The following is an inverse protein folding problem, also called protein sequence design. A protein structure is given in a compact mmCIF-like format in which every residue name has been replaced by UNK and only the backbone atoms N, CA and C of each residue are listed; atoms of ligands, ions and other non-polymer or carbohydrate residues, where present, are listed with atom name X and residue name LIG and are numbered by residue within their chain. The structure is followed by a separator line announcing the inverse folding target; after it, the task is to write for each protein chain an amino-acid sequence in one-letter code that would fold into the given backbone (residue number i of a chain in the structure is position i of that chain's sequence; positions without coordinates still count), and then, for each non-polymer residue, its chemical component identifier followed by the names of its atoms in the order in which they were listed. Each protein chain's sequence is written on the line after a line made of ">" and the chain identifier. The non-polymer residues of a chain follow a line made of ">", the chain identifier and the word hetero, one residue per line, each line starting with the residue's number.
data_IF_348278277236
#
_entry.id   IF_348278277236
#
_cell.length_a   1.000
_cell.length_b   1.000
_cell.length_c   1.000
_cell.angle_alpha   90.00
_cell.angle_beta   90.00
_cell.angle_gamma   90.00
#
_symmetry.space_group_name_H-M   'P 1'
#
loop_
_entity.id
_entity.type
_entity.pdbx_description
1 polymer ?
#
# COMPACT_ATOMS: atom_id res chain seq x y z
N UNK A 1 7.19 -8.57 6.56
CA UNK A 1 6.16 -7.54 6.04
C UNK A 1 4.93 -8.22 5.88
N UNK A 2 3.73 -7.60 5.92
CA UNK A 2 2.50 -8.28 5.14
C UNK A 2 2.95 -8.10 3.54
N UNK A 3 2.08 -9.30 2.96
CA UNK A 3 2.07 -9.52 1.73
C UNK A 3 1.92 -8.42 1.21
N UNK A 4 2.40 -7.33 -0.22
CA UNK A 4 1.58 -6.68 -0.71
C UNK A 4 0.19 -6.09 -1.05
N UNK A 5 -0.33 -7.06 -1.85
CA UNK A 5 -1.76 -7.01 -1.46
C UNK A 5 -2.62 -7.03 -0.38
N UNK A 6 -2.10 -7.25 0.96
CA UNK A 6 -2.78 -7.22 2.57
C UNK A 6 -2.60 -5.75 2.67
N UNK A 7 -1.55 -4.59 2.11
CA UNK A 7 -1.79 -3.06 2.48
C UNK A 7 -3.27 -2.46 1.57
N UNK A 8 -4.04 -3.28 0.78
CA UNK A 8 -4.94 -3.02 0.49
C UNK A 8 -6.22 -2.51 1.45
N UNK A 9 -6.71 -3.09 2.59
CA UNK A 9 -8.13 -3.22 3.29
C UNK A 9 -7.58 -2.03 3.65
N UNK A 10 -6.15 -1.28 4.04
CA UNK A 10 -5.85 0.36 4.39
C UNK A 10 -6.25 1.23 3.68
N UNK A 11 -5.74 0.95 2.78
CA UNK A 11 -6.12 1.47 1.40
C UNK A 11 -7.62 2.43 1.09
N UNK A 12 -8.33 0.82 1.28
CA UNK A 12 -9.98 0.56 1.19
C UNK A 12 -10.86 1.47 2.43
N UNK A 13 -10.33 1.05 3.27
CA UNK A 13 -10.66 1.70 5.14
C UNK A 13 -10.54 3.57 4.83
N UNK A 14 -9.35 3.71 4.36
CA UNK A 14 -9.46 5.25 4.50
C UNK A 14 -10.26 5.72 3.06
N UNK A 15 -10.48 5.29 2.13
CA UNK A 15 -11.55 5.30 0.59
C UNK A 15 -13.06 5.34 1.70
N UNK A 16 -13.16 4.93 3.00
CA UNK A 16 -14.43 4.21 3.57
C UNK A 16 -14.79 5.67 4.06
N UNK A 17 -13.46 5.79 5.60
CA UNK A 17 -13.63 7.06 6.01
C UNK A 17 -13.82 8.32 5.44
N UNK A 18 -13.04 8.75 4.24
CA UNK A 18 -13.17 10.11 3.44
C UNK A 18 -13.66 9.61 2.02
N UNK A 19 -14.98 9.56 1.80
CA UNK A 19 -15.13 9.76 -0.21
C UNK A 19 -14.50 10.54 -0.45
N UNK A 20 -13.74 11.48 -0.23
CA UNK A 20 -13.26 12.14 -0.97
C UNK A 20 -12.19 11.89 -2.01
N UNK A 21 -10.98 11.32 -0.99
CA UNK A 21 -10.14 10.33 -1.01
C UNK A 21 -10.12 9.27 -2.57
N UNK A 22 -9.15 9.44 -3.22
CA UNK A 22 -8.81 8.72 -4.73
C UNK A 22 -8.70 7.18 -4.54
N UNK A 23 -9.22 6.16 -4.46
CA UNK A 23 -9.12 5.17 -3.90
C UNK A 23 -8.03 4.65 -4.89
N UNK A 24 -8.12 4.76 -6.42
CA UNK A 24 -6.31 4.45 -7.33
C UNK A 24 -5.35 4.70 -6.36
N UNK A 25 -5.65 5.91 -6.16
CA UNK A 25 -4.18 6.55 -5.80
C UNK A 25 -3.90 5.85 -4.18
N UNK A 26 -4.78 5.91 -3.84
CA UNK A 26 -4.33 5.03 -2.48
C UNK A 26 -3.75 3.89 -2.44
N UNK A 27 -4.52 2.51 -3.47
CA UNK A 27 -3.69 1.11 -3.92
C UNK A 27 -2.77 1.60 -4.44
N UNK A 28 -2.30 2.74 -5.23
CA UNK A 28 -0.72 2.58 -5.86
C UNK A 28 0.17 2.96 -4.77
N UNK A 29 -0.36 4.35 -3.60
CA UNK A 29 0.58 4.87 -2.75
C UNK A 29 0.49 3.47 -1.91
N UNK A 30 -0.08 2.33 -1.67
CA UNK A 30 -0.06 1.39 -0.15
C UNK A 30 1.17 0.22 -1.45
N UNK A 31 1.17 0.22 -2.50
CA UNK A 31 1.77 -0.64 -3.06
C UNK A 31 3.21 -0.16 -4.06
N UNK A 32 3.40 0.99 -3.92
CA UNK A 32 4.99 1.58 -4.64
C UNK A 32 6.26 1.70 -3.83
N UNK A 33 6.05 1.30 -2.47
CA UNK A 33 7.02 1.10 -1.96
C UNK A 33 7.91 -0.66 -1.62
N UNK A 34 6.87 -1.34 -1.64
CA UNK A 34 7.22 -2.67 -2.07
C UNK A 34 7.79 -2.60 -3.44
N UNK A 35 7.78 -1.84 -4.65
CA UNK A 35 8.13 -2.47 -5.52
C UNK A 35 9.42 -2.14 -5.80
N UNK A 36 10.34 -1.21 -4.67
CA UNK A 36 11.91 -1.39 -4.92
C UNK A 36 12.45 -2.43 -4.75
N UNK A 37 11.68 -3.89 -4.05
CA UNK A 37 12.20 -5.00 -3.24
C UNK A 37 12.81 -5.89 -4.37
N UNK A 38 11.22 -6.39 -5.23
CA UNK A 38 11.76 -6.95 -6.54
C UNK A 38 13.04 -6.38 -7.73
N UNK A 39 12.80 -4.88 -7.60
CA UNK A 39 14.31 -3.93 -8.43
C UNK A 39 15.81 -4.43 -7.90
N UNK A 40 15.61 -4.22 -7.02
CA UNK A 40 16.83 -4.29 -5.67
C UNK A 40 17.10 -5.96 -6.00
N UNK A 41 16.43 -6.62 -5.38
CA UNK A 41 16.47 -8.53 -5.54
C UNK A 41 17.38 -8.65 -7.12
N UNK A 42 16.12 -8.31 -8.42
CA UNK A 42 16.58 -8.50 -9.97
C UNK A 42 17.90 -7.65 -10.43
N UNK A 43 17.95 -6.79 -10.16
CA UNK A 43 19.14 -6.06 -10.61
C UNK A 43 20.85 -5.53 -9.93
N UNK A 44 20.08 -5.80 -8.50
CA UNK A 44 21.27 -5.39 -7.60
C UNK A 44 22.01 -6.61 -6.59
N UNK A 45 21.12 -7.62 -7.02
CA UNK A 45 21.45 -9.17 -5.95
C UNK A 45 21.66 -8.84 -4.39
N UNK A 46 20.29 -7.88 -3.99
CA UNK A 46 20.40 -7.68 -2.98
C UNK A 46 19.11 -8.60 -2.09
N UNK A 47 19.66 -9.23 -1.47
CA UNK A 47 18.29 -10.13 -0.50
C UNK A 47 17.16 -9.47 -0.54
N UNK A 48 15.80 -9.87 -0.60
CA UNK A 48 14.42 -9.81 -0.75
C UNK A 48 14.07 -9.37 0.58
N UNK A 49 14.66 -9.03 1.48
CA UNK A 49 14.34 -8.68 2.97
C UNK A 49 14.99 -7.42 3.02
N UNK A 50 15.95 -6.76 1.87
CA UNK A 50 16.04 -5.32 2.07
C UNK A 50 15.42 -4.22 1.37
N UNK A 51 14.86 -3.51 2.06
CA UNK A 51 14.33 -2.43 1.85
C UNK A 51 15.31 -0.58 1.77
N UNK A 52 14.94 0.02 0.84
CA UNK A 52 15.54 0.84 0.43
C UNK A 52 14.87 2.18 0.84
N UNK A 53 15.32 3.06 -0.21
CA UNK A 53 14.59 4.85 0.18
C UNK A 53 13.58 4.79 -0.10
N UNK A 54 12.71 4.07 -0.33
CA UNK A 54 11.02 4.29 -0.78
C UNK A 54 10.31 3.64 0.63
N UNK A 55 11.29 2.81 1.19
CA UNK A 55 10.74 2.74 2.72
C UNK A 55 11.22 3.87 3.39
N UNK A 56 11.72 5.00 3.18
CA UNK A 56 11.55 6.29 4.26
C UNK A 56 10.99 7.09 3.90
N UNK A 57 10.67 7.76 4.91
CA UNK A 57 9.67 9.07 5.01
C UNK A 57 10.01 9.93 3.43
N UNK A 58 11.08 10.45 3.80
CA UNK A 58 11.70 11.47 2.47
C UNK A 58 11.40 10.45 1.09
N UNK A 59 11.51 9.17 0.84
CA UNK A 59 11.97 8.65 -0.10
C UNK A 59 10.33 8.32 -0.66
N UNK A 60 9.09 8.05 0.58
CA UNK A 60 7.88 8.20 0.33
C UNK A 60 6.59 9.41 -0.38
N UNK A 61 7.54 10.05 0.25
CA UNK A 61 6.93 11.36 0.31
C UNK A 61 7.00 11.93 -0.72
N UNK A 62 8.58 11.64 -1.52
CA UNK A 62 9.45 12.89 -2.87
C UNK A 62 8.68 11.55 -3.95
N UNK A 63 9.88 11.22 -3.94
CA UNK A 63 10.08 9.70 -5.32
C UNK A 63 8.89 8.50 -5.29
N UNK A 64 8.63 7.68 -3.95
CA UNK A 64 7.54 7.04 -4.19
C UNK A 64 6.40 7.98 -4.46
N UNK A 65 5.79 9.06 -3.92
CA UNK A 65 4.87 9.90 -4.89
C UNK A 65 5.04 10.12 -5.62
N UNK A 66 5.88 10.47 -6.58
CA UNK A 66 5.94 10.75 -7.89
C UNK A 66 5.51 9.42 -8.65
N UNK A 67 6.06 8.26 -8.34
CA UNK A 67 6.09 7.07 -8.99
C UNK A 67 4.84 7.12 -8.98
N UNK A 68 4.15 6.81 -7.67
CA UNK A 68 2.43 6.81 -6.99
C UNK A 68 1.82 7.49 -8.52
N UNK A 69 2.01 8.49 -8.74
CA UNK A 69 1.38 9.70 -9.56
C UNK A 69 0.91 8.93 -10.85
N UNK A 70 2.59 8.94 -11.32
CA UNK A 70 2.60 7.89 -12.78
C UNK A 70 2.33 6.70 -13.07
N UNK A 71 2.07 6.05 -12.26
CA UNK A 71 1.41 4.96 -12.09
C UNK A 71 0.13 5.19 -12.31
N UNK A 72 -0.58 5.92 -11.10
CA UNK A 72 -1.97 5.95 -11.32
C UNK A 72 -2.84 6.40 -12.06
N UNK A 73 -2.13 7.77 -12.88
CA UNK A 73 -2.48 8.19 -14.17
C UNK A 73 -2.42 7.74 -15.34
N UNK A 74 -1.92 7.33 -16.16
CA UNK A 74 -1.26 6.43 -16.96
C UNK A 74 -1.31 5.30 -17.02
N UNK A 75 -0.63 4.34 -16.14
CA UNK A 75 -0.85 2.85 -16.12
C UNK A 75 -1.78 2.18 -15.60
N UNK A 76 -2.57 2.70 -14.44
CA UNK A 76 -3.56 1.88 -13.58
C UNK A 76 -4.90 1.63 -14.66
N UNK A 77 -5.29 2.89 -15.39
CA UNK A 77 -6.42 2.89 -16.29
C UNK A 77 -6.53 1.94 -17.31
N UNK A 78 -5.28 1.55 -17.85
CA UNK A 78 -5.04 0.65 -18.82
C UNK A 78 -4.79 -0.69 -18.51
N UNK A 79 -4.12 -1.01 -17.38
CA UNK A 79 -4.27 -2.35 -16.96
C UNK A 79 -5.33 -2.85 -16.26
N UNK A 80 -6.01 -1.64 -15.85
CA UNK A 80 -7.64 -2.38 -15.39
C UNK A 80 -8.82 -2.49 -16.02
N UNK A 81 -8.68 -1.20 -17.22
CA UNK A 81 -9.53 -1.95 -18.50
C UNK A 81 -8.93 -2.73 -19.34
N UNK A 82 -7.44 -3.07 -19.08
CA UNK A 82 -7.44 -4.84 -19.95
C UNK A 82 -7.72 -5.71 -19.18
N UNK A 83 -7.99 -5.69 -18.24
CA UNK A 83 -7.82 -7.09 -17.15
C UNK A 83 -9.66 -7.19 -16.51
N UNK A 84 -10.25 -6.15 -16.65
CA UNK A 84 -11.34 -6.21 -15.83
C UNK A 84 -12.48 -5.50 -16.59
N UNK A 85 -11.93 -5.16 -17.95
CA UNK A 85 -13.05 -4.92 -19.25
C UNK A 85 -13.79 -3.51 -18.74
N UNK A 86 -13.34 -2.92 -17.91
CA UNK A 86 -13.62 -1.53 -17.79
C UNK A 86 -14.00 -0.22 -18.50
N UNK A 87 -14.44 0.49 -18.83
CA UNK A 87 -14.59 1.76 -20.04
C UNK A 87 -13.48 2.27 -19.27
N UNK A 88 -12.12 2.47 -20.61
CA UNK A 88 -10.94 3.27 -20.29
C UNK A 88 -11.20 4.97 -19.86
N UNK A 89 -12.07 5.49 -20.76
CA UNK A 89 -12.38 6.57 -20.53
C UNK A 89 -12.91 7.28 -19.01
N UNK A 90 -13.58 6.61 -18.57
CA UNK A 90 -14.43 6.43 -17.26
C UNK A 90 -12.92 6.85 -16.10
N UNK A 91 -12.30 5.31 -16.35
CA UNK A 91 -11.20 5.10 -15.84
C UNK A 91 -9.98 6.53 -15.74
N UNK A 92 -9.94 6.82 -16.84
CA UNK A 92 -8.98 8.01 -16.96
C UNK A 92 -9.44 9.24 -16.08
N UNK A 93 -10.58 9.73 -16.28
CA UNK A 93 -11.80 10.64 -15.38
C UNK A 93 -11.34 10.65 -13.94
N UNK A 94 -11.27 8.88 -13.61
CA UNK A 94 -10.75 8.74 -11.81
C UNK A 94 -9.90 8.72 -11.72
N UNK A 95 -8.97 8.76 -12.78
CA UNK A 95 -7.38 8.81 -12.56
C UNK A 95 -7.00 10.17 -12.89
N UNK A 96 -7.80 11.48 -13.33
CA UNK A 96 -7.12 12.39 -13.64
C UNK A 96 -6.67 13.00 -12.71
N UNK A 97 -5.47 13.66 -13.00
CA UNK A 97 -4.62 14.24 -12.05
C UNK A 97 -5.03 15.38 -11.25
N UNK A 98 -5.44 15.54 -10.08
CA UNK A 98 -6.03 16.26 -9.15
C UNK A 98 -5.25 16.38 -7.97
N UNK A 99 -5.25 17.26 -7.12
CA UNK A 99 -4.61 17.67 -5.54
C UNK A 99 -5.22 16.08 -5.05
N UNK A 100 -5.96 15.97 -5.16
CA UNK A 100 -6.48 14.66 -4.13
C UNK A 100 -6.09 13.59 -4.42
N UNK A 101 -5.80 13.11 -5.55
CA UNK A 101 -4.94 12.30 -5.92
C UNK A 101 -3.97 12.55 -5.64
N UNK A 102 -3.00 13.55 -5.93
CA UNK A 102 -1.50 13.61 -5.47
C UNK A 102 -1.62 13.33 -3.62
N UNK A 103 -2.95 13.75 -3.14
CA UNK A 103 -2.81 13.65 -1.31
C UNK A 103 -3.29 12.16 -1.58
N UNK A 104 -4.04 11.42 -2.13
CA UNK A 104 -4.35 9.99 -1.84
C UNK A 104 -3.26 8.94 -2.09
N UNK A 105 -1.84 9.30 -3.27
CA UNK A 105 -1.06 8.83 -3.51
C UNK A 105 0.10 9.04 -2.30
N UNK A 106 -0.11 9.83 -1.62
CA UNK A 106 0.89 10.17 -0.84
C UNK A 106 0.26 9.54 0.67
N UNK A 107 -0.66 9.45 0.74
CA UNK A 107 -1.39 8.96 2.16
C UNK A 107 -1.28 7.23 1.71
N UNK A 108 -1.27 7.08 0.63
CA UNK A 108 -1.13 5.54 0.21
C UNK A 108 0.45 5.12 0.81
N UNK A 109 1.27 5.91 0.56
CA UNK A 109 2.76 5.65 0.83
C UNK A 109 2.68 5.78 2.24
N UNK A 110 2.14 6.46 3.15
CA UNK A 110 2.41 7.29 4.38
C UNK A 110 2.28 5.71 5.03
N UNK A 111 0.52 5.58 4.74
CA UNK A 111 0.19 4.47 5.82
C UNK A 111 0.73 3.17 5.15
N UNK A 112 1.06 2.95 4.25
CA UNK A 112 1.92 1.23 3.71
C UNK A 112 3.46 1.34 5.22
N UNK A 113 4.13 2.76 5.10
CA UNK A 113 5.24 2.76 5.89
C UNK A 113 4.57 2.47 7.30
N UNK A 114 3.88 3.21 7.45
CA UNK A 114 3.35 3.01 9.12
C UNK A 114 2.61 1.45 9.40
N UNK A 115 2.23 0.68 8.77
CA UNK A 115 1.57 -0.65 9.05
C UNK A 115 3.02 -1.61 8.58
N UNK A 116 3.89 -1.42 8.23
CA UNK A 116 5.68 -1.63 8.11
C UNK A 116 6.15 -1.65 9.55
N UNK A 117 6.20 -0.34 9.77
CA UNK A 117 6.81 0.46 11.09
C UNK A 117 6.38 -0.72 12.04
N UNK A 118 5.24 -0.92 12.39
CA UNK A 118 4.88 -1.64 13.51
C UNK A 118 5.15 -3.32 13.49
N UNK A 119 5.24 -3.93 12.95
CA UNK A 119 5.82 -4.92 12.69
C UNK A 119 6.93 -5.60 12.38
N UNK A 120 7.91 -4.93 12.02
CA UNK A 120 9.43 -4.69 11.92
C UNK A 120 10.11 -4.98 12.36
N UNK A 121 11.38 -5.84 12.55
CA UNK A 121 12.54 -6.05 13.68
C UNK A 121 13.51 -4.25 13.17
N UNK A 122 13.40 -3.84 12.13
CA UNK A 122 14.09 -2.50 12.05
C UNK A 122 13.11 -1.77 11.16
N UNK A 123 12.99 -0.25 11.42
CA UNK A 123 12.60 0.85 9.96
C UNK A 123 13.40 1.84 9.79
N UNK A 124 13.03 1.84 8.14
CA UNK A 124 13.96 2.78 7.52
C UNK A 124 13.03 4.11 7.35
N UNK A 125 11.81 3.92 8.11
CA UNK A 125 10.97 5.35 8.11
C UNK A 125 12.09 6.90 8.14
N UNK A 126 12.60 6.83 9.45
CA UNK A 126 13.24 7.81 9.74
C UNK A 126 14.99 7.90 8.86
N UNK A 127 15.45 7.12 8.13
CA UNK A 127 16.18 7.49 7.04
C UNK A 127 16.29 8.52 6.08
N UNK A 128 17.53 9.28 6.23
CA UNK A 128 19.21 9.31 6.89
C UNK A 128 19.38 9.33 8.08
N UNK A 129 18.55 9.75 8.80
CA UNK A 129 18.69 10.79 9.97
C UNK A 129 18.52 9.91 11.31
N UNK A 130 18.04 8.48 10.92
CA UNK A 130 18.47 7.61 12.86
C UNK A 130 18.45 6.10 11.48
N UNK A 131 19.49 5.68 11.97
CA UNK A 131 20.16 4.44 12.30
C UNK A 131 18.84 3.44 12.55
N UNK A 132 18.60 2.46 11.14
CA UNK A 132 17.43 2.07 10.95
C UNK A 132 17.08 0.86 12.06
N UNK A 133 18.22 0.44 12.62
CA UNK A 133 18.18 -0.27 13.58
C UNK A 133 17.83 -0.12 15.16
N UNK A 134 17.90 1.22 14.98
CA UNK A 134 17.37 1.45 16.49
C UNK A 134 16.26 1.73 16.57
N UNK A 135 15.20 1.58 15.65
CA UNK A 135 13.64 1.65 15.34
C UNK A 135 12.98 -0.01 15.17
N UNK A 136 12.56 0.14 16.38
CA UNK A 136 11.95 -1.53 16.18
C UNK A 136 10.67 -1.29 16.32
N UNK A 137 9.89 -2.14 15.64
CA UNK A 137 8.61 -2.06 15.47
C UNK A 137 7.82 -3.01 16.86
N UNK A 138 6.51 -1.80 17.56
CA UNK A 138 5.81 -2.49 18.87
C UNK A 138 5.40 -3.85 18.67
N UNK A 139 4.82 -4.10 17.75
CA UNK A 139 4.20 -5.58 18.04
C UNK A 139 5.73 -6.54 17.60
N UNK A 140 6.32 -6.63 17.23
CA UNK A 140 7.91 -7.50 17.54
C UNK A 140 8.39 -7.43 18.85
N UNK A 141 8.48 -6.21 19.46
CA UNK A 141 8.56 -6.22 21.11
C UNK A 141 7.57 -6.87 22.08
N UNK A 142 6.32 -6.39 21.56
CA UNK A 142 5.37 -7.34 22.11
C UNK A 142 5.56 -8.71 21.99
N UNK A 143 5.92 -9.53 21.72
CA UNK A 143 6.14 -10.68 20.98
C UNK A 143 6.93 -11.40 20.85
N UNK A 144 8.54 -10.46 21.32
CA UNK A 144 9.91 -10.89 21.44
C UNK A 144 9.83 -11.88 23.12
N UNK A 145 9.85 -13.31 22.63
CA UNK A 145 9.27 -14.02 24.18
C UNK A 145 11.42 -13.85 24.61
N UNK A 146 11.73 -13.52 25.73
CA UNK A 146 12.99 -13.94 26.01
C UNK A 146 14.02 -12.81 25.64
N UNK A 147 13.17 -11.53 24.40
CA UNK A 147 14.13 -10.91 23.97
C UNK A 147 14.75 -11.04 22.53
N UNK A 148 14.29 -12.34 22.07
CA UNK A 148 14.04 -12.44 21.00
C UNK A 148 13.36 -11.82 19.58
N UNK A 149 13.89 -10.98 18.79
CA UNK A 149 13.65 -9.93 18.14
C UNK A 149 12.87 -10.58 16.78
N UNK A 150 13.75 -12.06 16.37
CA UNK A 150 13.59 -12.87 14.68
C UNK A 150 11.81 -13.56 15.68
N UNK A 151 11.65 -14.13 17.19
CA UNK A 151 10.53 -14.62 17.38
C UNK A 151 9.36 -13.86 17.29
N UNK A 152 10.02 -12.60 17.89
CA UNK A 152 8.67 -11.55 17.31
C UNK A 152 8.01 -10.75 16.43
N UNK A 153 9.44 -10.55 15.67
CA UNK A 153 9.19 -10.53 14.35
C UNK A 153 7.98 -11.69 13.68
N UNK A 154 8.28 -12.63 13.85
CA UNK A 154 7.81 -14.19 13.00
C UNK A 154 6.31 -14.18 13.27
N UNK A 155 6.16 -13.92 14.74
CA UNK A 155 4.50 -13.63 15.34
C UNK A 155 4.04 -12.65 14.58
N UNK A 156 4.32 -11.57 15.01
CA UNK A 156 3.62 -10.88 14.15
C UNK A 156 3.62 -10.08 12.91
N UNK A 157 4.52 -10.83 12.13
CA UNK A 157 4.14 -11.11 10.33
C UNK A 157 2.77 -11.90 10.44
N UNK A 158 3.12 -13.07 10.98
CA UNK A 158 1.89 -13.66 10.94
C UNK A 158 0.52 -13.54 11.56
N UNK A 159 0.87 -12.76 12.13
CA UNK A 159 -0.91 -12.18 12.74
C UNK A 159 -1.24 -10.96 12.22
N UNK A 160 -0.46 -10.45 11.72
CA UNK A 160 -0.58 -8.90 10.93
C UNK A 160 -1.24 -9.40 9.71
N UNK A 161 -0.21 -10.12 8.81
CA UNK A 161 -0.92 -11.23 7.50
C UNK A 161 -1.91 -11.74 7.64
N UNK A 162 -2.88 -12.53 8.31
CA UNK A 162 -4.48 -13.26 9.28
C UNK A 162 -4.71 -12.06 9.12
N UNK A 163 -4.62 -11.40 10.04
CA UNK A 163 -5.88 -9.76 10.73
C UNK A 163 -5.98 -9.07 8.87
N UNK A 164 -5.25 -8.81 8.16
CA UNK A 164 -5.42 -7.98 7.10
C UNK A 164 -5.73 -9.18 5.87
N UNK A 165 -5.50 -10.09 6.45
CA UNK A 165 -6.04 -11.36 4.87
C UNK A 165 -7.73 -11.83 5.49
N UNK A 166 -8.24 -11.44 6.44
CA UNK A 166 -9.57 -11.53 7.19
C UNK A 166 -10.36 -10.50 6.78
N UNK A 167 -9.56 -8.77 7.00
CA UNK A 167 -10.55 -8.05 6.46
C UNK A 167 -10.09 -7.88 4.80
N UNK A 168 -9.72 -8.43 4.17
CA UNK A 168 -9.97 -8.43 2.46
C UNK A 168 -10.89 -9.43 2.21
N UNK A 169 -11.05 -10.40 2.90
CA UNK A 169 -11.82 -11.11 2.68
C UNK A 169 -13.43 -10.61 3.14
N UNK A 170 -13.70 -9.96 4.53
CA UNK A 170 -14.73 -9.30 4.92
C UNK A 170 -15.04 -8.00 3.62
N UNK A 171 -13.92 -7.72 3.18
CA UNK A 171 -14.10 -6.21 1.88
C UNK A 171 -14.85 -7.31 0.78
N UNK A 172 -14.30 -8.08 0.28
CA UNK A 172 -14.64 -9.19 -0.67
C UNK A 172 -16.40 -9.67 -0.79
N UNK A 173 -16.40 -10.58 0.66
CA UNK A 173 -17.55 -10.95 1.31
C UNK A 173 -18.99 -9.43 0.61
N UNK A 174 -18.41 -8.22 1.44
CA UNK A 174 -19.41 -6.79 1.73
C UNK A 174 -19.53 -6.46 0.12
N UNK A 175 -18.89 -6.44 -0.68
CA UNK A 175 -18.98 -6.07 -1.71
C UNK A 175 -18.87 -6.75 -3.38
N UNK A 176 -19.43 -8.35 -3.03
CA UNK A 176 -19.43 -9.53 -4.11
C UNK A 176 -20.59 -9.09 -5.34
N UNK A 177 -21.26 -8.27 -5.15
CA UNK A 177 -22.49 -7.68 -6.67
C UNK A 177 -21.90 -6.87 -7.50
N UNK A 178 -20.69 -6.04 -7.07
CA UNK A 178 -20.10 -5.40 -7.93
C UNK A 178 -18.80 -4.98 -7.41
N UNK A 179 -18.15 -6.44 -7.64
CA UNK A 179 -16.53 -6.44 -6.62
C UNK A 179 -15.75 -5.34 -6.96
N UNK A 180 -15.24 -5.37 -8.48
CA UNK A 180 -14.06 -4.69 -8.90
C UNK A 180 -14.50 -3.92 -8.84
N UNK A 181 -15.70 -3.45 -9.37
CA UNK A 181 -15.84 -1.56 -9.30
C UNK A 181 -15.59 -0.96 -8.05
N UNK A 182 -16.15 -1.96 -6.91
CA UNK A 182 -15.68 -1.27 -5.64
C UNK A 182 -14.91 -1.10 -5.01
N UNK A 183 -13.76 -2.56 -5.62
CA UNK A 183 -12.37 -2.52 -4.87
C UNK A 183 -11.28 -1.92 -6.04
N UNK A 184 -11.77 -1.47 -6.71
CA UNK A 184 -10.37 -0.74 -7.99
C UNK A 184 -11.18 0.50 -8.46
N UNK A 185 -12.02 1.23 -8.13
CA UNK A 185 -12.92 2.63 -8.44
C UNK A 185 -13.03 3.20 -6.83
N UNK A 186 -13.75 2.44 -6.34
CA UNK A 186 -14.69 2.92 -4.92
C UNK A 186 -15.89 3.51 -5.29
N UNK A 187 -16.21 3.49 -6.45
CA UNK A 187 -17.72 3.72 -6.68
C UNK A 187 -18.57 3.10 -7.31
N UNK A 188 -20.37 3.05 -7.38
CA UNK A 188 -20.92 2.15 -8.33
C UNK A 188 -21.09 2.77 -9.28
N UNK A 189 -21.55 2.12 -10.33
CA UNK A 189 -21.65 2.17 -11.76
C UNK A 189 -22.63 3.51 -11.68
N UNK A 190 -23.62 3.37 -10.66
CA UNK A 190 -25.00 4.23 -10.99
C UNK A 190 -24.17 5.87 -10.13
N UNK A 191 -23.03 5.89 -9.92
CA UNK A 191 -22.68 7.30 -9.43
C UNK A 191 -21.73 8.14 -10.76
N UNK A 192 -21.54 7.03 -11.96
CA UNK A 192 -20.83 7.83 -12.88
C UNK A 192 -21.95 8.44 -14.07
N UNK A 193 -22.46 9.30 -13.75
CA UNK A 193 -23.40 10.51 -14.78
C UNK A 193 -22.94 9.79 -15.96
N UNK A 194 -23.37 9.33 -17.13
CA UNK A 194 -23.16 8.67 -18.39
C UNK A 194 -23.34 10.60 -19.02
#
# INVERSE_FOLDING_TARGET
>A
MPATPLHYPVAWGLSKLNKKLNLPGLIIGSFIPDVEVPILFLFFNVGIDNHFILHSLVGALTIGTIISILVTVYIYPILTSLIFRFDKSNLKEVCRLTPILVFSCMLGNIFHLLLDLIMHPYSLILWPFVDPHKIVGILVLVFAVGGDLQLGFLIANVLTNLVMGLFMVAIIIKNRRNLWEQILIGQKKNDLKF
#
